data_IF_697097200295
#
_entry.id   IF_697097200295
#
_cell.length_a   1.000
_cell.length_b   1.000
_cell.length_c   1.000
_cell.angle_alpha   90.00
_cell.angle_beta   90.00
_cell.angle_gamma   90.00
#
_symmetry.space_group_name_H-M   'P 1'
#
loop_
_entity.id
_entity.type
_entity.pdbx_description
1 polymer ?
#
# COMPACT_ATOMS: atom_id res chain seq x y z
N UNK A 1 26.25 35.10 21.45
CA UNK A 1 26.07 34.79 20.58
C UNK A 1 25.85 33.73 19.91
N UNK A 2 24.70 32.53 20.37
CA UNK A 2 24.48 31.68 19.80
C UNK A 2 23.35 31.96 18.58
N UNK A 3 23.45 32.82 18.28
CA UNK A 3 22.13 33.52 17.42
C UNK A 3 21.83 33.33 15.81
N UNK A 4 21.07 31.97 15.74
CA UNK A 4 20.56 31.78 14.20
C UNK A 4 21.63 29.91 14.01
N UNK A 5 21.63 29.10 14.83
CA UNK A 5 21.61 28.08 14.07
C UNK A 5 20.46 27.87 13.29
N UNK A 6 20.75 27.14 11.97
CA UNK A 6 19.83 26.64 10.92
C UNK A 6 20.48 26.75 9.98
N UNK A 7 19.22 26.41 8.42
CA UNK A 7 19.96 26.46 7.10
C UNK A 7 18.58 25.87 6.56
N UNK A 8 18.50 26.55 5.25
CA UNK A 8 17.61 26.13 4.18
C UNK A 8 17.26 25.53 3.49
N UNK A 9 15.86 25.18 3.76
CA UNK A 9 15.58 23.63 3.42
C UNK A 9 15.41 23.43 2.30
N UNK A 10 14.97 22.37 1.20
CA UNK A 10 14.42 22.23 -0.07
C UNK A 10 13.15 22.32 0.22
N UNK A 11 12.37 23.50 -0.14
CA UNK A 11 11.29 23.73 -0.93
C UNK A 11 10.50 22.51 -1.37
N UNK A 12 11.02 21.86 -2.29
CA UNK A 12 10.43 20.88 -3.15
C UNK A 12 10.29 19.62 -3.30
N UNK A 13 11.25 19.76 -2.06
CA UNK A 13 11.08 17.81 -0.97
C UNK A 13 10.27 17.57 0.04
N UNK A 14 9.97 18.60 0.68
CA UNK A 14 9.13 18.95 2.13
C UNK A 14 8.06 20.19 2.01
N UNK A 15 8.80 21.23 1.12
CA UNK A 15 7.66 22.48 1.25
C UNK A 15 6.36 22.18 1.76
N UNK A 16 5.59 23.25 2.47
CA UNK A 16 4.25 23.39 3.21
C UNK A 16 3.22 22.83 2.55
N UNK A 17 3.43 22.96 0.73
CA UNK A 17 2.46 22.69 0.30
C UNK A 17 2.55 21.00 -0.01
N UNK A 18 3.72 20.49 0.07
CA UNK A 18 3.97 19.12 0.06
C UNK A 18 3.26 18.17 1.62
N UNK A 19 3.69 18.38 2.38
CA UNK A 19 3.94 18.72 3.90
C UNK A 19 2.14 18.92 4.22
N UNK A 20 1.07 19.38 3.93
CA UNK A 20 0.01 20.06 3.71
C UNK A 20 -1.17 18.82 2.93
N UNK A 21 -0.25 18.31 1.23
CA UNK A 21 -0.82 17.53 0.80
C UNK A 21 -0.78 15.81 1.61
N UNK A 22 0.12 15.74 1.84
CA UNK A 22 0.28 14.46 2.86
C UNK A 22 -0.69 14.14 3.83
N UNK A 23 -0.89 15.03 4.51
CA UNK A 23 -1.40 15.14 5.74
C UNK A 23 -3.34 14.72 5.15
N UNK A 24 -3.88 16.11 4.46
CA UNK A 24 -4.75 15.80 3.85
C UNK A 24 -5.36 14.71 3.17
N UNK A 25 -4.58 14.06 2.54
CA UNK A 25 -4.82 12.48 2.12
C UNK A 25 -4.95 11.28 2.85
N UNK A 26 -3.76 11.11 4.14
CA UNK A 26 -3.94 10.54 5.26
C UNK A 26 -4.73 10.63 5.51
N UNK A 27 -5.33 11.39 6.10
CA UNK A 27 -6.89 12.30 6.40
C UNK A 27 -8.32 11.52 5.91
N UNK A 28 -8.08 11.63 4.36
CA UNK A 28 -8.55 11.58 3.35
C UNK A 28 -8.90 9.76 3.21
N UNK A 29 -7.99 9.18 3.36
CA UNK A 29 -7.89 8.54 3.03
C UNK A 29 -8.33 7.08 4.64
N UNK A 30 -8.31 7.79 5.65
CA UNK A 30 -8.76 7.25 6.83
C UNK A 30 -10.09 7.58 6.96
N UNK A 31 -10.41 8.70 6.53
CA UNK A 31 -12.24 8.83 6.33
C UNK A 31 -13.11 7.76 5.33
N UNK A 32 -12.49 7.60 4.26
CA UNK A 32 -13.28 6.23 3.78
C UNK A 32 -13.67 5.23 4.03
N UNK A 33 -13.34 4.02 5.10
CA UNK A 33 -13.00 3.14 5.86
C UNK A 33 -14.30 4.09 6.73
N UNK A 34 -13.99 4.84 7.44
CA UNK A 34 -15.12 5.33 8.44
C UNK A 34 -16.18 5.78 7.66
N UNK A 35 -16.57 5.85 6.79
CA UNK A 35 -17.51 6.55 6.26
C UNK A 35 -18.33 5.28 5.00
N UNK A 36 -17.50 4.13 5.22
CA UNK A 36 -17.93 3.17 4.67
C UNK A 36 -18.19 3.16 3.23
N UNK A 37 -17.71 3.94 2.18
CA UNK A 37 -17.14 4.16 1.14
C UNK A 37 -16.40 3.34 0.21
N UNK A 38 -16.80 2.03 0.20
CA UNK A 38 -15.53 0.96 -0.52
C UNK A 38 -15.05 1.53 -2.02
N UNK A 39 -16.39 1.84 -3.13
CA UNK A 39 -15.78 2.29 -4.29
C UNK A 39 -14.79 2.81 -4.49
N UNK A 40 -14.75 3.96 -3.70
CA UNK A 40 -13.56 4.82 -3.91
C UNK A 40 -11.84 3.91 -3.52
N UNK A 41 -12.12 3.22 -2.40
CA UNK A 41 -10.66 2.69 -1.69
C UNK A 41 -9.56 2.41 -3.04
N UNK A 42 -10.10 1.73 -4.37
CA UNK A 42 -9.15 1.13 -5.28
C UNK A 42 -8.18 2.51 -5.79
N UNK A 43 -9.18 3.67 -6.06
CA UNK A 43 -8.78 4.93 -7.02
C UNK A 43 -7.71 5.59 -5.68
N UNK A 44 -8.01 5.52 -4.41
CA UNK A 44 -7.47 6.30 -3.61
C UNK A 44 -6.03 5.34 -3.31
N UNK A 45 -6.04 4.14 -2.99
CA UNK A 45 -5.08 3.15 -2.66
C UNK A 45 -3.94 3.54 -3.86
N UNK A 46 -3.91 3.43 -4.93
CA UNK A 46 -3.53 3.48 -6.46
C UNK A 46 -2.70 4.74 -6.21
N UNK A 47 -3.65 5.70 -6.13
CA UNK A 47 -3.03 7.35 -6.09
C UNK A 47 -2.16 7.45 -4.41
N UNK A 48 -2.32 6.81 -3.31
CA UNK A 48 -1.31 6.92 -2.28
C UNK A 48 -0.22 5.77 -2.89
N UNK A 49 -0.50 4.73 -3.41
CA UNK A 49 1.07 3.79 -3.82
C UNK A 49 1.77 4.85 -4.82
N UNK A 50 1.27 5.03 -5.50
CA UNK A 50 2.16 6.18 -6.69
C UNK A 50 2.90 7.57 -5.59
N UNK A 51 2.33 7.98 -5.24
CA UNK A 51 3.04 9.42 -4.53
C UNK A 51 4.23 8.36 -3.29
N UNK A 52 3.69 7.22 -2.41
CA UNK A 52 4.68 6.39 -2.03
C UNK A 52 5.88 6.06 -3.00
N UNK A 53 5.83 5.98 -4.62
CA UNK A 53 6.73 5.61 -5.40
C UNK A 53 7.59 6.12 -5.24
N UNK A 54 6.92 7.27 -5.63
CA UNK A 54 7.67 9.01 -6.24
C UNK A 54 8.09 9.24 -5.03
N UNK A 55 7.87 9.87 -3.80
CA UNK A 55 9.06 10.27 -2.91
C UNK A 55 9.56 9.09 -2.34
N UNK A 56 9.67 7.30 -2.98
CA UNK A 56 10.42 7.01 -2.27
C UNK A 56 11.69 6.98 -3.23
N UNK A 57 11.70 6.85 -4.82
CA UNK A 57 12.43 7.68 -5.63
C UNK A 57 13.54 8.85 -5.10
N UNK A 58 12.81 9.78 -4.68
CA UNK A 58 13.30 10.91 -4.21
C UNK A 58 14.01 10.59 -3.06
N UNK A 59 13.40 9.89 -2.37
CA UNK A 59 14.69 9.69 -0.93
C UNK A 59 15.81 9.25 -1.50
N UNK A 60 15.84 8.21 -2.72
CA UNK A 60 16.67 7.46 -2.88
C UNK A 60 18.18 8.13 -3.65
N UNK A 61 17.45 8.99 -4.53
CA UNK A 61 18.25 9.97 -5.30
C UNK A 61 18.83 11.13 -4.44
N UNK A 62 17.95 11.64 -3.80
CA UNK A 62 18.82 12.67 -2.58
C UNK A 62 19.98 11.84 -1.88
N UNK A 63 19.48 11.11 -1.40
CA UNK A 63 20.41 10.28 -0.34
C UNK A 63 21.81 9.83 -1.51
N UNK A 64 21.50 9.50 -2.70
CA UNK A 64 22.95 9.00 -3.89
C UNK A 64 23.64 10.45 -3.92
N UNK A 65 22.95 11.89 -4.26
CA UNK A 65 23.26 12.56 -4.40
C UNK A 65 24.01 13.35 -3.63
N UNK A 66 23.51 13.25 -2.18
CA UNK A 66 24.30 14.05 -1.28
C UNK A 66 24.00 15.54 -0.60
N UNK A 67 22.97 15.88 -1.59
CA UNK A 67 22.34 17.52 -1.68
C UNK A 67 21.53 17.23 -0.11
N UNK A 68 21.35 16.87 0.11
CA UNK A 68 19.92 16.47 1.35
C UNK A 68 20.62 16.34 2.76
N UNK A 69 20.49 17.32 3.81
CA UNK A 69 20.68 16.92 4.63
C UNK A 69 20.31 15.73 5.75
N UNK A 70 20.96 14.88 6.14
CA UNK A 70 20.38 13.39 6.70
C UNK A 70 19.23 13.81 8.03
N UNK A 71 18.91 14.95 8.97
CA UNK A 71 18.00 15.68 9.14
C UNK A 71 16.67 15.86 8.82
N UNK A 72 16.90 16.16 7.30
CA UNK A 72 15.88 16.75 6.38
C UNK A 72 15.57 14.74 5.70
N UNK A 73 16.04 14.10 5.08
CA UNK A 73 15.86 12.61 4.77
C UNK A 73 15.02 11.70 6.15
N UNK A 74 15.44 12.58 7.37
CA UNK A 74 15.22 11.64 8.42
C UNK A 74 13.41 11.72 8.66
N UNK A 75 13.10 13.35 9.26
CA UNK A 75 11.84 13.77 9.05
C UNK A 75 10.47 13.26 7.53
N UNK A 76 11.71 13.44 6.71
CA UNK A 76 11.07 13.54 5.44
C UNK A 76 10.57 11.65 5.14
N UNK A 77 11.53 10.41 5.51
CA UNK A 77 10.91 9.19 6.03
C UNK A 77 9.81 8.95 6.78
N UNK A 78 9.72 9.71 7.46
CA UNK A 78 8.08 9.13 8.84
C UNK A 78 6.93 9.57 7.37
N UNK A 79 7.25 10.90 6.65
CA UNK A 79 6.29 11.22 5.54
C UNK A 79 5.96 9.78 4.77
N UNK A 80 6.84 9.39 4.45
CA UNK A 80 6.94 8.56 3.33
C UNK A 80 6.49 7.32 4.02
N UNK A 81 6.45 6.65 5.30
CA UNK A 81 6.25 5.58 5.59
C UNK A 81 4.85 5.62 6.15
N UNK A 82 4.08 7.01 6.47
CA UNK A 82 2.65 7.07 6.49
C UNK A 82 1.63 6.34 5.35
N UNK A 83 2.43 6.74 4.08
CA UNK A 83 1.75 6.51 3.18
C UNK A 83 1.50 4.69 2.88
N UNK A 84 2.44 4.15 3.24
CA UNK A 84 2.55 2.33 3.57
C UNK A 84 1.04 2.26 4.35
N UNK A 85 1.63 2.57 4.97
CA UNK A 85 0.26 2.23 6.65
C UNK A 85 -1.18 2.51 5.84
N UNK A 86 -1.02 3.41 4.99
CA UNK A 86 -2.53 3.59 4.62
C UNK A 86 -2.88 2.70 3.67
N UNK A 87 -1.73 2.70 2.20
CA UNK A 87 -1.94 1.24 1.40
C UNK A 87 -2.53 0.08 2.19
N UNK A 88 -2.00 -0.44 3.30
CA UNK A 88 -1.88 -1.45 3.76
C UNK A 88 -3.44 -1.45 4.89
N UNK A 89 -4.08 -0.45 5.58
CA UNK A 89 -5.06 -0.34 5.97
C UNK A 89 -6.54 -0.30 5.06
N UNK A 90 -6.30 -0.03 4.02
CA UNK A 90 -7.70 0.48 3.10
C UNK A 90 -8.10 -0.71 2.64
N UNK A 91 -7.21 -2.01 2.43
CA UNK A 91 -7.45 -3.51 1.93
C UNK A 91 -8.01 -3.95 3.18
N UNK A 92 -7.75 -3.78 4.18
CA UNK A 92 -7.58 -4.50 5.63
C UNK A 92 -9.37 -3.88 6.39
N UNK A 93 -9.82 -2.51 5.71
CA UNK A 93 -10.80 -2.23 6.22
C UNK A 93 -12.54 -2.56 5.10
N UNK A 94 -11.81 -2.76 3.70
CA UNK A 94 -12.45 -2.86 2.66
C UNK A 94 -12.73 -4.45 2.47
N UNK A 95 -12.01 -5.55 3.89
CA UNK A 95 -12.20 -6.64 3.94
C UNK A 95 -12.78 -7.44 3.51
N UNK A 96 -13.44 -7.68 2.33
CA UNK A 96 -14.52 -9.20 1.55
C UNK A 96 -13.65 -10.82 1.78
N UNK A 97 -14.10 -11.01 2.67
CA UNK A 97 -13.90 -12.72 2.50
C UNK A 97 -13.88 -13.43 1.23
N UNK A 98 -14.62 -12.55 0.32
CA UNK A 98 -14.41 -13.21 -0.84
C UNK A 98 -13.39 -12.87 -1.35
N UNK A 99 -12.48 -11.81 -1.23
CA UNK A 99 -10.98 -11.58 -2.36
C UNK A 99 -9.89 -12.44 -1.65
N UNK A 100 -10.09 -13.28 -0.13
CA UNK A 100 -9.37 -14.17 -0.15
C UNK A 100 -9.73 -15.81 -0.54
N UNK A 101 -10.49 -15.94 -0.66
CA UNK A 101 -11.08 -17.33 -1.73
C UNK A 101 -10.08 -17.04 -3.34
N UNK A 102 -9.41 -16.40 -3.53
CA UNK A 102 -8.82 -16.79 -4.62
C UNK A 102 -7.13 -16.87 -4.16
N UNK A 103 -6.66 -18.04 -4.06
CA UNK A 103 -5.26 -17.99 -3.39
C UNK A 103 -4.06 -17.70 -4.15
N UNK A 104 -5.01 -17.66 -5.49
CA UNK A 104 -3.70 -16.92 -6.59
C UNK A 104 -3.50 -15.34 -6.16
N UNK A 105 -4.30 -14.81 -6.05
CA UNK A 105 -4.69 -13.14 -6.59
C UNK A 105 -3.74 -12.85 -4.27
N UNK A 106 -4.17 -13.30 -3.45
CA UNK A 106 -3.10 -13.39 -2.11
C UNK A 106 -2.12 -13.82 -2.35
N UNK A 107 -1.21 -14.32 -2.85
CA UNK A 107 -0.29 -14.65 -2.78
C UNK A 107 0.97 -13.68 -3.59
N UNK A 108 -0.14 -13.50 -4.90
CA UNK A 108 0.54 -12.56 -5.79
C UNK A 108 0.49 -11.08 -4.50
N UNK A 109 -0.26 -10.37 -3.70
CA UNK A 109 -0.60 -9.69 -3.08
C UNK A 109 0.73 -9.85 -1.88
N UNK A 110 0.66 -11.14 -1.24
CA UNK A 110 2.10 -11.19 -0.07
C UNK A 110 3.19 -11.22 -0.90
N UNK A 111 3.52 -11.73 -1.86
CA UNK A 111 4.91 -11.43 -2.63
C UNK A 111 5.32 -9.93 -3.19
N UNK A 112 4.25 -9.34 -3.32
CA UNK A 112 4.37 -7.88 -3.48
C UNK A 112 4.62 -7.10 -2.16
N UNK A 113 3.77 -7.27 -1.44
CA UNK A 113 3.92 -6.68 0.02
C UNK A 113 5.19 -6.87 0.61
N UNK A 114 5.89 -7.68 0.33
CA UNK A 114 7.53 -8.81 1.00
C UNK A 114 8.09 -8.23 0.47
N UNK A 115 8.14 -7.93 -0.87
CA UNK A 115 9.45 -7.07 -2.00
C UNK A 115 9.54 -5.59 -1.29
N UNK A 116 7.96 -5.06 -1.24
CA UNK A 116 7.65 -3.67 -0.99
C UNK A 116 8.56 -3.43 0.48
N UNK A 117 8.49 -4.20 1.49
CA UNK A 117 8.88 -4.30 2.89
C UNK A 117 10.43 -4.48 2.73
N UNK A 118 10.68 -5.43 2.32
CA UNK A 118 12.33 -5.80 1.95
C UNK A 118 12.92 -4.30 1.83
N UNK A 119 12.55 -4.04 0.42
CA UNK A 119 12.75 -2.60 -0.36
C UNK A 119 13.30 -1.86 1.25
N UNK A 120 12.07 -1.62 1.84
CA UNK A 120 12.01 -0.16 2.57
C UNK A 120 12.68 -0.70 3.73
N UNK A 121 12.84 -1.59 4.43
CA UNK A 121 13.62 -2.40 5.64
C UNK A 121 15.07 -2.12 5.52
N UNK A 122 15.28 -2.51 4.01
CA UNK A 122 17.09 -2.50 3.52
C UNK A 122 17.59 -0.97 3.60
N UNK A 123 16.82 0.17 3.23
CA UNK A 123 17.14 1.31 2.93
C UNK A 123 17.25 1.94 4.35
N UNK A 124 16.15 1.93 5.41
CA UNK A 124 16.38 2.68 6.39
C UNK A 124 17.26 1.54 7.34
N UNK A 125 17.52 0.50 7.26
CA UNK A 125 18.37 -0.60 8.09
C UNK A 125 19.70 0.67 7.64
N UNK A 126 20.22 0.92 6.57
CA UNK A 126 21.43 1.44 5.61
C UNK A 126 21.47 2.58 6.12
N UNK A 127 20.41 3.34 6.18
CA UNK A 127 20.22 5.12 6.60
C UNK A 127 20.80 5.34 8.13
N UNK A 128 20.50 4.36 8.70
CA UNK A 128 20.53 4.35 10.18
C UNK A 128 22.11 3.91 10.61
N UNK A 129 22.52 3.10 9.91
CA UNK A 129 23.55 2.28 10.15
C UNK A 129 24.60 3.06 9.77
N UNK A 130 24.71 3.79 8.72
CA UNK A 130 25.98 4.05 7.27
C UNK A 130 25.69 5.68 7.36
N UNK A 131 23.83 5.71 6.69
CA UNK A 131 23.29 7.03 5.68
C UNK A 131 23.61 8.05 6.54
N UNK A 132 23.01 8.08 7.65
CA UNK A 132 23.20 9.28 8.58
C UNK A 132 24.94 9.74 8.80
N UNK A 133 25.51 9.04 8.69
CA UNK A 133 27.58 9.26 9.03
C UNK A 133 27.69 9.99 7.30
N UNK A 134 26.80 9.23 6.40
CA UNK A 134 27.84 9.92 5.07
C UNK A 134 27.04 11.26 4.58
N UNK A 135 25.93 11.58 5.08
CA UNK A 135 25.19 12.81 4.92
C UNK A 135 25.53 13.98 5.48
N UNK A 136 25.28 15.04 4.99
CA UNK A 136 25.96 16.49 5.31
C UNK A 136 24.67 16.58 6.95
N UNK A 137 26.09 17.28 7.60
CA UNK A 137 25.19 17.87 9.08
C UNK A 137 24.40 19.14 8.50
N UNK A 138 23.57 19.76 9.45
CA UNK A 138 23.15 21.23 9.66
C UNK A 138 24.25 22.22 9.60
N UNK A 139 25.65 21.87 10.50
CA UNK A 139 26.46 22.74 11.04
C UNK A 139 26.16 23.23 12.51
N UNK A 140 24.86 22.64 13.35
CA UNK A 140 24.40 22.65 14.54
C UNK A 140 25.22 21.86 15.37
N UNK A 141 25.24 22.34 16.64
CA UNK A 141 25.77 21.15 17.52
C UNK A 141 25.18 20.06 17.76
N UNK A 142 23.37 20.26 17.53
CA UNK A 142 22.50 18.92 17.60
C UNK A 142 22.07 19.09 16.32
N UNK A 143 22.01 18.05 15.48
CA UNK A 143 20.45 17.94 14.49
C UNK A 143 18.95 17.48 15.56
N UNK A 144 17.69 18.01 15.81
CA UNK A 144 16.85 17.88 16.66
C UNK A 144 15.56 16.54 15.50
N UNK A 145 15.11 15.59 16.21
CA UNK A 145 14.46 14.83 15.86
C UNK A 145 13.10 14.82 16.37
N UNK A 146 11.84 14.38 15.97
CA UNK A 146 10.93 13.99 17.25
C UNK A 146 11.06 12.67 17.34
N UNK A 147 10.42 12.17 18.48
CA UNK A 147 10.36 10.96 19.29
C UNK A 147 9.90 10.95 20.44
N UNK A 148 8.14 11.41 20.46
CA UNK A 148 7.75 12.35 21.80
C UNK A 148 8.33 13.56 22.15
N UNK A 149 9.93 13.45 22.70
CA UNK A 149 10.48 14.88 23.03
C UNK A 149 11.32 15.31 21.97
N UNK A 150 11.85 16.27 22.04
CA UNK A 150 13.07 16.89 21.36
C UNK A 150 13.73 15.77 21.68
N UNK A 151 14.59 15.59 21.12
CA UNK A 151 15.74 14.47 21.04
C UNK A 151 16.85 14.43 19.75
N UNK A 152 17.90 14.32 20.30
CA UNK A 152 18.92 14.67 19.17
C UNK A 152 19.32 13.39 17.90
N UNK A 153 18.65 13.40 16.92
CA UNK A 153 19.34 12.69 15.55
C UNK A 153 20.56 11.50 15.76
N UNK A 154 21.33 12.16 16.20
CA UNK A 154 22.77 11.28 15.88
C UNK A 154 23.08 10.41 17.33
N UNK A 155 22.35 10.98 18.34
CA UNK A 155 22.41 10.17 20.21
C UNK A 155 21.58 9.06 20.51
N UNK A 156 20.99 8.77 21.23
CA UNK A 156 20.65 7.78 21.57
C UNK A 156 18.74 7.06 20.66
N UNK A 157 18.36 8.14 19.76
CA UNK A 157 17.32 7.92 19.01
C UNK A 157 18.05 6.67 17.80
N UNK A 158 18.82 7.59 17.53
CA UNK A 158 19.60 6.78 16.70
C UNK A 158 20.00 5.17 16.68
N UNK A 159 20.13 5.01 17.74
CA UNK A 159 20.53 3.28 18.12
C UNK A 159 19.30 2.74 18.82
N UNK A 160 17.65 2.96 19.05
CA UNK A 160 16.72 3.14 18.75
C UNK A 160 16.05 2.64 17.21
N UNK A 161 16.25 3.39 16.84
CA UNK A 161 16.15 3.45 15.50
C UNK A 161 16.86 2.11 14.67
N UNK A 162 18.04 1.99 15.09
CA UNK A 162 19.31 0.92 14.61
C UNK A 162 18.28 -0.67 15.18
N UNK A 163 17.76 -0.57 15.96
CA UNK A 163 17.34 -1.44 16.38
C UNK A 163 16.02 -2.03 16.05
N UNK A 164 14.88 -1.19 15.89
CA UNK A 164 13.86 -0.95 15.30
C UNK A 164 14.35 -1.68 13.86
N UNK A 165 15.16 -1.07 13.20
CA UNK A 165 15.14 -1.32 11.42
C UNK A 165 15.76 -2.63 11.46
N UNK A 166 16.56 -3.40 12.21
CA UNK A 166 17.08 -4.58 12.19
C UNK A 166 16.26 -5.56 12.73
N UNK A 167 15.35 -5.13 12.92
CA UNK A 167 14.36 -6.08 13.68
C UNK A 167 13.24 -6.83 12.29
N UNK A 168 12.71 -5.25 12.06
CA UNK A 168 12.20 -4.77 11.23
C UNK A 168 12.49 -5.60 9.74
N UNK A 169 13.49 -5.95 9.17
CA UNK A 169 14.70 -6.52 8.46
C UNK A 169 14.60 -7.86 8.27
N UNK A 170 14.92 -8.31 9.94
CA UNK A 170 14.65 -9.72 10.03
C UNK A 170 13.59 -10.32 10.12
N UNK A 171 12.17 -9.79 10.60
CA UNK A 171 10.92 -10.33 10.02
C UNK A 171 10.36 -10.35 8.55
N UNK A 172 10.93 -8.91 8.08
CA UNK A 172 10.61 -9.18 6.70
C UNK A 172 11.70 -10.39 5.98
N UNK A 173 12.55 -10.63 6.14
CA UNK A 173 13.52 -11.66 5.73
C UNK A 173 12.30 -12.78 6.11
N UNK A 174 12.18 -13.37 7.27
CA UNK A 174 11.31 -14.30 7.61
C UNK A 174 9.54 -14.38 6.74
N UNK A 175 9.04 -13.48 6.70
CA UNK A 175 7.96 -13.03 5.88
C UNK A 175 8.55 -13.62 4.55
N UNK A 176 9.30 -13.25 3.70
CA UNK A 176 9.88 -13.19 2.55
C UNK A 176 10.26 -15.08 2.21
N UNK A 177 10.61 -15.67 3.56
CA UNK A 177 11.28 -17.37 2.99
C UNK A 177 9.70 -17.75 3.37
N UNK A 178 9.03 -17.36 4.11
CA UNK A 178 7.41 -17.95 4.72
C UNK A 178 6.43 -17.71 3.58
N UNK A 179 6.46 -16.83 2.61
CA UNK A 179 5.83 -16.44 0.96
C UNK A 179 5.74 -17.64 0.39
N UNK A 180 6.92 -18.48 -0.08
CA UNK A 180 6.83 -19.69 -0.93
C UNK A 180 5.89 -20.74 -0.52
N UNK A 181 6.58 -20.71 1.02
CA UNK A 181 5.43 -21.79 1.63
C UNK A 181 4.30 -21.82 1.81
N UNK A 182 3.72 -20.53 2.43
CA UNK A 182 2.38 -20.29 2.11
C UNK A 182 1.84 -20.24 0.65
N UNK A 183 2.13 -19.82 -0.09
CA UNK A 183 1.77 -20.11 -1.54
C UNK A 183 1.91 -21.45 -1.82
N UNK A 184 2.84 -22.62 -1.59
CA UNK A 184 2.37 -24.09 -1.54
C UNK A 184 0.98 -24.38 -0.79
N UNK A 185 1.24 -23.93 0.88
CA UNK A 185 0.27 -24.35 1.35
C UNK A 185 -1.31 -24.02 1.47
N UNK A 186 -1.26 -22.83 0.63
CA UNK A 186 -2.73 -22.29 -0.02
C UNK A 186 -3.01 -23.26 -1.00
N UNK A 187 -1.85 -22.74 -2.26
CA UNK A 187 -2.38 -24.02 -3.74
C UNK A 187 -3.05 -25.51 -2.82
N UNK A 188 -2.29 -26.44 -2.00
CA UNK A 188 -3.13 -27.42 -1.62
C UNK A 188 -4.40 -27.46 -0.33
N UNK A 189 -4.54 -26.43 0.26
CA UNK A 189 -5.65 -26.23 0.97
C UNK A 189 -7.15 -25.33 -0.29
N UNK A 190 -6.75 -25.49 -1.04
CA UNK A 190 -7.68 -24.56 -2.49
C UNK A 190 -8.63 -26.12 -2.78
N UNK A 191 -8.40 -26.75 -2.20
CA UNK A 191 -8.94 -27.97 -2.50
C UNK A 191 -9.73 -28.45 -1.63
N UNK A 192 -10.33 -27.77 -0.29
CA UNK A 192 -11.15 -27.54 0.46
C UNK A 192 -12.36 -27.03 0.47
N UNK A 193 -13.41 -27.75 0.67
CA UNK A 193 -14.81 -26.79 0.15
C UNK A 193 -14.27 -25.43 0.66
N UNK A 194 -15.08 -24.59 0.17
CA UNK A 194 -15.14 -22.76 0.38
C UNK A 194 -16.01 -23.09 1.79
N UNK A 195 -15.49 -22.05 2.61
CA UNK A 195 -16.27 -21.83 3.86
C UNK A 195 -17.44 -20.89 3.43
N UNK A 196 -17.87 -21.35 2.74
CA UNK A 196 -19.07 -20.07 1.82
C UNK A 196 -20.11 -21.71 1.59
N UNK A 197 -19.95 -22.31 0.98
CA UNK A 197 -20.80 -23.51 0.86
C UNK A 197 -20.97 -23.96 2.46
N UNK A 198 -19.96 -24.05 3.18
CA UNK A 198 -19.86 -25.04 4.69
C UNK A 198 -21.22 -23.58 5.57
N UNK A 199 -20.93 -22.31 5.22
CA UNK A 199 -21.57 -21.25 5.66
C UNK A 199 -23.20 -21.28 5.38
N UNK A 200 -23.61 -22.11 4.03
CA UNK A 200 -24.44 -21.88 3.17
C UNK A 200 -25.68 -23.04 3.94
N UNK A 201 -24.51 -23.87 4.12
CA UNK A 201 -25.06 -25.27 4.86
C UNK A 201 -25.42 -25.54 6.35
N UNK A 202 -25.11 -24.32 6.99
CA UNK A 202 -25.22 -24.02 8.78
C UNK A 202 -26.53 -23.60 8.67
N UNK A 203 -26.87 -24.06 10.21
CA UNK A 203 -28.04 -24.01 10.63
C UNK A 203 -28.35 -22.62 10.84
N UNK A 204 -29.39 -22.11 10.40
CA UNK A 204 -30.00 -20.34 10.38
C UNK A 204 -29.63 -20.07 12.01
N UNK A 205 -29.62 -20.76 12.49
CA UNK A 205 -29.02 -19.78 14.56
C UNK A 205 -27.83 -19.79 14.50
N UNK A 206 -26.59 -20.77 13.73
CA UNK A 206 -25.06 -20.60 13.46
C UNK A 206 -24.79 -19.01 12.72
N UNK A 207 -25.79 -19.38 11.66
CA UNK A 207 -25.89 -18.04 10.74
C UNK A 207 -25.93 -16.16 11.31
N UNK A 208 -26.75 -16.64 12.32
CA UNK A 208 -27.37 -15.07 12.81
C UNK A 208 -25.91 -15.32 14.41
N UNK A 209 -25.82 -16.28 14.52
CA UNK A 209 -24.43 -15.97 16.10
C UNK A 209 -23.48 -15.12 14.94
N UNK A 210 -22.95 -16.21 13.51
CA UNK A 210 -21.94 -15.55 13.06
C UNK A 210 -21.87 -14.21 12.68
N UNK A 211 -22.94 -13.73 11.78
CA UNK A 211 -23.45 -12.21 11.22
C UNK A 211 -23.27 -11.41 12.16
N UNK A 212 -24.01 -11.90 13.85
CA UNK A 212 -23.61 -10.56 15.06
C UNK A 212 -22.55 -10.83 15.55
N UNK A 213 -21.52 -11.58 15.66
CA UNK A 213 -20.16 -11.34 15.62
C UNK A 213 -19.35 -10.62 14.84
N UNK A 214 -19.77 -11.09 13.49
CA UNK A 214 -18.47 -10.30 12.51
C UNK A 214 -19.08 -8.91 12.54
N UNK A 215 -20.33 -8.30 12.86
CA UNK A 215 -20.72 -7.09 13.00
C UNK A 215 -19.96 -6.16 14.28
N UNK A 216 -19.78 -7.03 15.17
CA UNK A 216 -19.80 -6.46 16.43
C UNK A 216 -18.01 -6.40 16.13
N UNK A 217 -17.18 -7.48 15.82
CA UNK A 217 -15.54 -7.49 15.20
C UNK A 217 -15.90 -6.15 14.22
N UNK A 218 -16.42 -5.85 13.62
CA UNK A 218 -16.24 -4.96 12.28
C UNK A 218 -16.50 -3.49 13.22
N UNK A 219 -17.28 -3.67 14.08
CA UNK A 219 -17.65 -2.17 14.53
C UNK A 219 -16.45 -2.27 15.64
N UNK A 220 -15.76 -2.83 16.49
CA UNK A 220 -14.83 -3.11 17.06
C UNK A 220 -13.46 -2.49 16.13
N UNK A 221 -12.93 -3.07 15.24
CA UNK A 221 -11.75 -2.59 14.33
C UNK A 221 -12.21 -1.17 13.78
N UNK A 222 -13.28 -0.58 12.95
CA UNK A 222 -13.77 0.80 12.67
C UNK A 222 -13.50 1.55 13.80
N UNK A 223 -13.96 1.73 15.26
CA UNK A 223 -13.64 2.50 16.33
C UNK A 223 -11.80 2.26 16.40
N UNK A 224 -11.40 1.17 16.61
CA UNK A 224 -9.72 0.93 16.79
C UNK A 224 -8.93 1.31 15.60
N UNK A 225 -10.02 1.65 14.40
CA UNK A 225 -9.16 2.47 12.92
C UNK A 225 -9.26 3.96 13.01
N UNK A 226 -10.05 4.17 13.40
CA UNK A 226 -10.78 5.83 13.84
C UNK A 226 -9.46 6.17 14.92
N UNK A 227 -8.81 5.71 16.41
CA UNK A 227 -8.59 6.38 17.08
C UNK A 227 -7.00 5.91 16.30
N UNK A 228 -6.45 5.11 16.25
CA UNK A 228 -5.66 4.93 15.26
C UNK A 228 -5.08 5.69 14.13
N UNK A 229 -5.76 5.99 13.24
CA UNK A 229 -5.51 6.75 12.46
C UNK A 229 -5.70 8.48 12.98
N UNK A 230 -6.21 9.06 13.61
CA UNK A 230 -6.18 10.41 14.46
C UNK A 230 -4.28 10.33 14.97
N UNK A 231 -4.15 9.30 16.13
CA UNK A 231 -2.90 9.05 16.65
C UNK A 231 -1.62 8.93 15.64
N UNK A 232 -2.02 8.46 14.30
CA UNK A 232 -1.08 8.36 13.24
C UNK A 232 -0.76 9.33 12.50
N UNK A 233 -2.27 10.38 12.42
CA UNK A 233 -1.87 11.94 11.47
C UNK A 233 -1.32 12.65 12.48
N UNK A 234 -1.60 12.86 13.66
CA UNK A 234 -0.99 13.69 14.84
C UNK A 234 0.33 13.57 14.31
N UNK A 235 0.47 12.25 14.97
CA UNK A 235 2.34 12.09 15.36
C UNK A 235 3.39 12.55 13.75
N UNK A 236 2.74 11.94 12.39
CA UNK A 236 3.28 12.45 11.47
C UNK A 236 3.55 13.62 11.16
N UNK A 237 2.41 14.28 11.51
CA UNK A 237 2.82 15.80 11.88
C UNK A 237 3.45 16.28 12.73
N UNK A 238 3.09 16.24 14.27
CA UNK A 238 4.55 16.06 14.54
C UNK A 238 5.65 16.01 14.48
N UNK A 239 5.87 14.71 13.50
CA UNK A 239 7.47 14.14 13.43
C UNK A 239 7.90 15.25 12.73
N UNK A 240 7.21 15.82 11.49
CA UNK A 240 7.66 16.68 10.43
C UNK A 240 8.03 18.22 10.59
N UNK A 241 6.75 18.72 11.44
CA UNK A 241 6.54 19.96 11.87
C UNK A 241 7.41 20.38 13.03
N UNK A 242 7.95 19.44 14.09
CA UNK A 242 8.63 19.74 15.14
C UNK A 242 10.49 19.98 15.09
N UNK A 243 10.95 18.90 13.74
CA UNK A 243 11.77 19.06 13.50
C UNK A 243 12.40 20.38 12.53
N UNK A 244 11.71 20.24 12.19
CA UNK A 244 11.64 21.82 11.35
C UNK A 244 11.84 23.15 12.00
N UNK A 245 10.62 22.78 13.78
CA UNK A 245 10.86 24.24 13.97
C UNK A 245 12.34 24.37 14.77
N UNK A 246 12.44 22.76 15.50
CA UNK A 246 13.82 22.53 16.74
C UNK A 246 14.83 23.34 15.72
N UNK A 247 15.14 22.85 14.08
CA UNK A 247 16.40 23.09 13.47
C UNK A 247 16.32 24.06 13.13
N UNK A 248 15.40 25.05 13.41
CA UNK A 248 15.10 26.51 12.67
C UNK A 248 15.52 26.37 11.01
N UNK A 249 14.67 25.07 9.91
CA UNK A 249 14.67 25.13 8.30
C UNK A 249 13.86 26.15 7.87
N UNK A 250 14.63 26.67 7.07
CA UNK A 250 13.65 28.14 6.31
C UNK A 250 13.91 27.80 5.20
N UNK A 251 12.49 28.95 4.20
CA UNK A 251 12.20 28.89 3.31
C UNK A 251 11.46 27.72 2.41
N UNK A 252 10.39 26.58 3.87
CA UNK A 252 10.20 25.15 3.96
C UNK A 252 8.80 25.64 3.93
N UNK A 253 8.40 27.01 4.82
CA UNK A 253 7.19 27.51 4.98
C UNK A 253 6.41 28.36 4.16
N UNK A 254 6.89 28.16 2.63
CA UNK A 254 6.14 29.22 1.63
C UNK A 254 5.50 28.50 1.05
N UNK A 255 4.40 28.88 0.33
CA UNK A 255 3.73 28.20 -0.95
C UNK A 255 4.37 28.54 -2.71
N UNK A 256 5.40 29.35 -2.06
CA UNK A 256 5.73 30.19 -3.34
C UNK A 256 6.34 29.04 -5.23
N UNK A 257 6.59 27.74 -4.78
CA UNK A 257 7.19 27.01 -5.72
C UNK A 257 6.07 25.83 -6.50
N UNK A 258 5.99 26.36 -7.37
CA UNK A 258 4.78 25.38 -8.49
C UNK A 258 4.83 23.43 -7.89
N UNK A 259 6.13 22.96 -8.32
CA UNK A 259 6.35 21.81 -7.17
C UNK A 259 5.07 21.28 -6.45
N UNK A 260 5.25 22.63 -5.55
CA UNK A 260 4.27 22.19 -3.82
C UNK A 260 2.80 22.47 -4.35
N UNK A 261 2.71 22.50 -5.51
CA UNK A 261 0.73 23.62 -5.42
C UNK A 261 0.19 22.21 -6.11
N UNK A 262 1.06 21.48 -6.88
CA UNK A 262 0.36 20.10 -7.55
C UNK A 262 -0.34 19.17 -6.78
N UNK A 263 0.44 18.98 -5.80
CA UNK A 263 0.42 17.58 -4.61
C UNK A 263 -0.86 18.42 -3.86
N UNK A 264 -0.61 19.70 -3.55
CA UNK A 264 -1.57 20.33 -2.56
C UNK A 264 -3.11 20.00 -3.01
N UNK A 265 -3.45 20.49 -4.53
CA UNK A 265 -4.05 21.05 -5.32
C UNK A 265 -4.90 19.76 -5.06
N UNK A 266 -4.26 18.21 -6.05
CA UNK A 266 -4.71 17.39 -6.15
C UNK A 266 -5.56 16.66 -4.79
N UNK A 267 -4.57 16.61 -3.48
CA UNK A 267 -4.93 16.22 -1.87
C UNK A 267 -6.15 17.14 -2.01
N UNK A 268 -6.29 18.48 -1.40
CA UNK A 268 -7.69 18.97 -1.94
C UNK A 268 -9.09 18.38 -2.88
N UNK A 269 -8.85 18.15 -3.79
CA UNK A 269 -9.76 17.45 -4.69
C UNK A 269 -10.04 16.37 -4.43
N UNK A 270 -9.22 15.76 -4.21
CA UNK A 270 -9.63 14.30 -3.69
C UNK A 270 -10.11 14.57 -1.74
N UNK A 271 -10.03 14.99 -1.15
CA UNK A 271 -10.73 15.42 0.28
C UNK A 271 -12.62 16.17 -0.16
N UNK A 272 -12.34 17.07 -0.98
CA UNK A 272 -13.58 17.55 -1.74
C UNK A 272 -14.52 16.16 -2.04
N UNK A 273 -13.89 15.59 -3.31
CA UNK A 273 -15.14 14.61 -3.45
C UNK A 273 -15.09 13.54 -2.74
N UNK A 274 -14.22 13.17 -1.93
CA UNK A 274 -15.40 11.88 -0.73
C UNK A 274 -16.18 13.29 0.80
N UNK A 275 -15.47 14.69 0.77
CA UNK A 275 -16.79 14.95 1.70
C UNK A 275 -18.36 15.20 0.76
N UNK A 276 -18.06 15.71 -0.83
CA UNK A 276 -19.20 15.32 -1.86
C UNK A 276 -19.97 14.28 -1.86
N UNK A 277 -20.00 13.26 -1.81
CA UNK A 277 -19.81 12.01 -1.99
C UNK A 277 -20.46 11.68 -0.63
N UNK A 278 -20.05 11.84 0.69
CA UNK A 278 -21.21 11.57 2.08
C UNK A 278 -21.82 12.50 2.22
N UNK A 279 -22.32 13.70 1.75
CA UNK A 279 -23.03 14.54 1.95
C UNK A 279 -24.25 14.77 0.96
N UNK A 280 -23.63 13.95 -0.27
CA UNK A 280 -24.69 13.13 -1.55
C UNK A 280 -26.02 11.51 -0.81
N UNK A 281 -25.07 11.48 -0.08
CA UNK A 281 -25.33 9.81 0.42
C UNK A 281 -26.33 10.60 1.58
N UNK A 282 -25.86 11.56 2.63
CA UNK A 282 -26.58 11.83 3.69
C UNK A 282 -27.90 12.50 3.10
N UNK A 283 -28.10 13.02 1.90
CA UNK A 283 -29.13 14.12 1.21
C UNK A 283 -30.13 12.83 0.80
N UNK A 284 -30.07 11.73 0.77
CA UNK A 284 -31.27 10.56 0.27
C UNK A 284 -30.96 10.44 -1.12
N UNK A 285 -29.85 10.83 -2.00
CA UNK A 285 -29.14 10.83 -3.15
C UNK A 285 -28.84 9.18 -3.12
N UNK A 286 -29.47 8.75 -3.98
CA UNK A 286 -28.96 7.60 -4.80
C UNK A 286 -27.98 7.85 -5.31
N UNK A 287 -26.58 7.35 -4.59
CA UNK A 287 -25.29 7.39 -5.49
C UNK A 287 -25.80 6.95 -7.24
N UNK A 288 -26.00 7.28 -7.38
CA UNK A 288 -25.97 6.98 -9.19
C UNK A 288 -24.74 5.81 -10.01
N UNK A 289 -24.97 4.88 -9.68
CA UNK A 289 -23.86 3.92 -9.85
C UNK A 289 -23.10 3.50 -11.44
N UNK A 290 -23.68 4.82 -11.95
CA UNK A 290 -23.36 4.42 -13.34
C UNK A 290 -22.06 4.87 -14.08
N UNK A 291 -21.50 5.37 -13.52
CA UNK A 291 -20.07 5.71 -13.96
C UNK A 291 -18.90 5.33 -13.65
N UNK A 292 -18.49 4.43 -14.50
CA UNK A 292 -16.86 4.00 -14.37
C UNK A 292 -16.51 2.83 -13.83
N UNK A 293 -16.66 2.01 -14.26
CA UNK A 293 -16.08 0.28 -14.02
C UNK A 293 -15.85 -0.32 -15.74
N UNK A 294 -16.65 -0.25 -16.63
CA UNK A 294 -16.71 -0.63 -18.05
C UNK A 294 -15.60 -0.04 -18.45
N UNK A 295 -14.16 0.21 -18.40
CA UNK A 295 -13.45 -0.24 -18.61
C UNK A 295 -12.35 -1.48 -19.40
N UNK A 296 -13.79 -2.57 -19.52
CA UNK A 296 -13.38 -4.06 -19.54
C UNK A 296 -12.79 -3.39 -20.77
N UNK A 297 -11.93 -4.44 -21.70
CA UNK A 297 -11.11 -4.48 -22.87
C UNK A 297 -12.11 -4.68 -23.73
N UNK A 298 -13.10 -3.80 -24.49
CA UNK A 298 -14.02 -3.78 -26.16
C UNK A 298 -12.62 -3.72 -26.66
N UNK A 299 -11.31 -3.92 -26.81
CA UNK A 299 -10.27 -3.58 -28.07
C UNK A 299 -11.23 -5.48 -28.78
N UNK A 300 -12.36 -4.29 -29.66
CA UNK A 300 -12.93 -5.84 -30.40
C UNK A 300 -12.08 -5.99 -31.40
N UNK A 301 -12.44 -7.52 -31.92
CA UNK A 301 -11.37 -8.24 -32.55
C UNK A 301 -10.82 -7.05 -34.06
N UNK A 302 -10.36 -6.78 -34.34
CA UNK A 302 -10.01 -6.21 -35.94
C UNK A 302 -10.44 -6.92 -36.37
N UNK A 303 -11.25 -5.97 -37.51
CA UNK A 303 -11.65 -6.82 -38.84
C UNK A 303 -10.47 -7.28 -39.44
N UNK A 304 -10.12 -8.51 -39.39
CA UNK A 304 -9.40 -9.08 -40.53
C UNK A 304 -9.93 -9.44 -41.49
N UNK A 305 -9.78 -8.77 -42.77
CA UNK A 305 -10.66 -8.87 -43.86
C UNK A 305 -10.83 -10.22 -44.09
N UNK A 306 -11.96 -10.55 -44.58
CA UNK A 306 -12.16 -12.21 -45.07
C UNK A 306 -11.37 -12.74 -46.15
N UNK A 307 -10.92 -14.13 -46.05
CA UNK A 307 -10.19 -15.04 -46.93
C UNK A 307 -11.29 -16.73 -46.09
N UNK A 308 -11.71 -17.17 -47.28
CA UNK A 308 -12.82 -18.14 -46.97
C UNK A 308 -11.63 -19.46 -46.62
N UNK A 309 -11.47 -19.81 -45.72
CA UNK A 309 -10.83 -21.39 -45.21
C UNK A 309 -11.73 -22.30 -44.17
N UNK A 310 -13.55 -22.16 -44.09
CA UNK A 310 -13.74 -23.22 -43.69
C UNK A 310 -14.57 -24.31 -44.42
N UNK A 311 -13.19 -25.16 -44.13
CA UNK A 311 -13.89 -26.66 -45.00
C UNK A 311 -12.79 -27.47 -43.88
N UNK A 312 -11.61 -27.26 -43.68
CA UNK A 312 -10.36 -28.11 -43.28
C UNK A 312 -10.37 -27.97 -41.70
N UNK A 313 -11.16 -27.57 -40.84
CA UNK A 313 -11.01 -27.71 -39.07
C UNK A 313 -11.80 -29.10 -38.45
N UNK A 314 -12.88 -29.71 -39.20
CA UNK A 314 -13.38 -30.85 -38.77
C UNK A 314 -12.99 -32.23 -39.01
N UNK A 315 -11.61 -32.39 -39.76
CA UNK A 315 -11.69 -33.73 -40.43
C UNK A 315 -9.80 -33.98 -39.67
N UNK A 316 -9.90 -32.89 -38.72
CA UNK A 316 -8.19 -33.07 -37.66
C UNK A 316 -8.90 -33.42 -36.47
N UNK A 317 -9.91 -33.27 -35.80
CA UNK A 317 -10.44 -33.92 -34.57
C UNK A 317 -10.77 -35.23 -34.56
N UNK A 318 -11.72 -35.42 -35.44
CA UNK A 318 -11.64 -36.62 -35.47
C UNK A 318 -10.97 -37.67 -35.60
N UNK A 319 -9.82 -37.37 -36.08
CA UNK A 319 -8.85 -38.72 -36.43
C UNK A 319 -7.83 -38.73 -35.14
N UNK A 320 -7.60 -37.39 -34.54
CA UNK A 320 -6.38 -37.42 -33.26
C UNK A 320 -7.55 -38.21 -32.01
N UNK A 321 -8.74 -38.34 -32.28
CA UNK A 321 -9.69 -38.70 -31.42
C UNK A 321 -9.30 -40.88 -31.58
N UNK A 322 -9.37 -41.02 -32.70
CA UNK A 322 -9.18 -42.52 -33.10
C UNK A 322 -7.92 -43.05 -32.73
N UNK A 323 -6.61 -42.11 -32.52
CA UNK A 323 -5.26 -42.35 -32.65
C UNK A 323 -4.99 -42.05 -30.66
N UNK A 324 -5.90 -41.89 -30.51
CA UNK A 324 -5.55 -41.92 -28.57
C UNK A 324 -6.39 -42.92 -28.20
N UNK A 325 -7.22 -43.76 -28.86
CA UNK A 325 -7.74 -44.72 -28.70
C UNK A 325 -6.66 -46.23 -28.58
N UNK A 326 -6.00 -45.88 -29.97
CA UNK A 326 -5.48 -46.84 -30.16
C UNK A 326 -3.99 -47.02 -29.85
N UNK A 327 -3.00 -45.63 -28.57
CA UNK A 327 -2.28 -45.88 -28.22
C UNK A 327 -2.90 -46.39 -26.64
N UNK A 328 -3.99 -46.34 -26.03
CA UNK A 328 -4.55 -46.76 -24.91
C UNK A 328 -4.57 -48.09 -24.57
N UNK A 329 -5.10 -49.39 -25.94
CA UNK A 329 -4.85 -50.24 -26.32
C UNK A 329 -3.65 -50.80 -26.48
N UNK A 330 -2.50 -50.34 -26.58
CA UNK A 330 -1.22 -51.23 -26.38
C UNK A 330 -0.27 -50.81 -25.32
N UNK A 331 -0.88 -50.20 -24.18
CA UNK A 331 0.02 -50.10 -22.94
C UNK A 331 -1.02 -51.37 -22.14
N UNK A 332 -2.16 -51.10 -22.22
CA UNK A 332 -2.64 -52.53 -21.48
C UNK A 332 -1.96 -53.81 -21.75
N UNK A 333 -1.38 -54.10 -23.07
CA UNK A 333 -1.09 -55.13 -23.86
C UNK A 333 0.21 -55.34 -23.24
N UNK A 334 1.01 -54.52 -22.65
CA UNK A 334 2.24 -54.27 -21.94
C UNK A 334 2.05 -54.33 -20.29
N UNK A 335 1.03 -54.18 -19.92
CA UNK A 335 1.29 -54.45 -18.59
C UNK A 335 0.35 -56.04 -18.18
N UNK A 336 0.07 -56.52 -19.11
CA UNK A 336 -0.23 -57.97 -18.79
C UNK A 336 1.07 -58.91 -19.08
N UNK A 337 2.36 -58.55 -19.74
CA UNK A 337 3.51 -59.31 -20.08
C UNK A 337 5.09 -59.07 -19.19
N UNK A 338 4.14 -58.42 -17.93
CA UNK A 338 5.40 -58.62 -16.90
C UNK A 338 4.76 -58.91 -15.71
#
# INVERSE_FOLDING_TARGET
>A
MADECGFDGDPDLYGLGIRISLYIQLLTMCLIPLLGIPKYSRFFTSTGLCLFAATWIVIIKESAARTTKGVELYFFSWLNLSQIVVVSILPMASFNFRQMANPKNMANINLAMSIILALITSYYTWFFWKGLDVLDRSGCENDYAFFFSKAPVYGWLRTLQKVIWTIALIAAGIQALMAPYNYFMMRKFRDFPQAEDILQDADPDVQVMFTGFVKQVKFQFSVMLLFGSVFMITFVALSAELPIMWNNIREVNSLKPVGQLVPFIVAIGQLLNVVYQTMKRFAGGTVDDDDDDSMDDDIGPCPLKGGDEDQQGVEMTENMAALRKSSSSSMERVAVAL
#
